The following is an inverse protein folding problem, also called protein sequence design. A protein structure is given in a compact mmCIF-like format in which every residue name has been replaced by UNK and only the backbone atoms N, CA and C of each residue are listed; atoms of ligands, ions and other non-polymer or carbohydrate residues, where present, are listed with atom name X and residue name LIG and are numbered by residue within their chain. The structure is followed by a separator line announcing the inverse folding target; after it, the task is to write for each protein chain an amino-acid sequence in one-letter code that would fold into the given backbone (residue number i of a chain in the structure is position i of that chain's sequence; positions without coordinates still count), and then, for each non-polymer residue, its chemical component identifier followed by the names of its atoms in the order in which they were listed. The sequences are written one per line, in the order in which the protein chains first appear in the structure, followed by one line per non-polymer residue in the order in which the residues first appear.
data_IF_977933359307
#
_entry.id   IF_977933359307
#
_cell.length_a   1.000
_cell.length_b   1.000
_cell.length_c   1.000
_cell.angle_alpha   90.00
_cell.angle_beta   90.00
_cell.angle_gamma   90.00
#
_symmetry.space_group_name_H-M   'P 1'
#
loop_
_entity.id
_entity.type
_entity.pdbx_description
1 polymer ?
#
# COMPACT_ATOMS: atom_id res chain seq x y z
N UNK A 1 6.39 43.44 4.12
CA UNK A 1 6.26 42.04 5.09
C UNK A 1 6.22 40.73 4.30
N UNK A 2 7.77 40.00 4.58
CA UNK A 2 7.42 38.55 3.55
C UNK A 2 6.89 37.91 4.67
N UNK A 3 5.49 37.53 4.63
CA UNK A 3 5.27 36.14 5.22
C UNK A 3 5.88 34.69 5.04
N UNK A 4 6.48 34.54 5.51
CA UNK A 4 7.52 33.29 5.76
C UNK A 4 6.43 32.19 5.68
N UNK A 5 6.03 31.24 5.25
CA UNK A 5 5.19 30.24 4.85
C UNK A 5 5.74 29.24 5.69
N UNK A 6 5.51 28.83 6.41
CA UNK A 6 6.20 28.07 7.33
C UNK A 6 5.68 27.15 6.92
N UNK A 7 6.11 25.91 5.94
CA UNK A 7 5.62 24.91 5.25
C UNK A 7 6.02 23.45 6.95
N UNK A 8 4.59 23.51 7.40
CA UNK A 8 4.76 22.60 8.36
C UNK A 8 5.45 21.30 8.01
N UNK A 9 6.41 20.89 9.12
CA UNK A 9 7.41 20.14 9.00
C UNK A 9 6.95 18.61 8.80
N UNK A 10 5.88 18.15 9.40
CA UNK A 10 4.92 17.20 9.55
C UNK A 10 3.90 17.61 8.45
N UNK A 11 3.28 16.46 7.57
CA UNK A 11 2.30 16.60 6.54
C UNK A 11 1.05 16.58 7.91
N UNK A 12 -0.29 17.22 7.32
CA UNK A 12 -1.25 17.22 7.95
C UNK A 12 -2.04 15.91 8.08
N UNK A 13 -1.89 14.65 8.78
CA UNK A 13 -2.73 13.65 8.53
C UNK A 13 -3.50 13.22 9.75
N UNK A 14 -4.42 12.52 9.38
CA UNK A 14 -5.74 12.34 10.09
C UNK A 14 -5.22 11.37 11.51
N UNK A 15 -5.60 11.50 12.66
CA UNK A 15 -5.35 10.81 13.51
C UNK A 15 -4.93 9.56 13.67
N UNK A 16 -4.19 8.44 14.02
CA UNK A 16 -4.04 7.38 13.73
C UNK A 16 -4.17 6.21 15.44
N UNK A 17 -5.02 5.37 14.99
CA UNK A 17 -5.11 4.37 16.51
C UNK A 17 -4.69 3.34 16.10
N UNK A 18 -4.46 2.65 17.34
CA UNK A 18 -4.27 0.70 17.45
C UNK A 18 -5.09 0.03 17.71
N UNK A 19 -5.09 -0.66 16.48
CA UNK A 19 -6.87 -1.85 16.48
C UNK A 19 -5.90 -2.85 16.84
N UNK A 20 -6.43 -3.83 17.75
CA UNK A 20 -6.54 -5.53 17.52
C UNK A 20 -7.35 -6.02 17.04
N UNK A 21 -6.48 -7.33 16.29
CA UNK A 21 -6.94 -7.39 15.35
C UNK A 21 -7.16 -9.23 16.19
N UNK A 22 -8.20 -9.99 16.49
CA UNK A 22 -8.26 -10.97 16.76
C UNK A 22 -7.23 -12.43 16.36
N UNK A 23 -6.82 -12.42 17.27
CA UNK A 23 -5.77 -14.09 16.66
C UNK A 23 -4.49 -13.54 15.62
N UNK A 24 -4.43 -12.31 15.46
CA UNK A 24 -3.12 -11.86 14.35
C UNK A 24 -2.38 -10.60 15.05
N UNK A 25 -2.78 -9.87 16.29
CA UNK A 25 -1.84 -8.82 16.31
C UNK A 25 -2.70 -7.40 16.61
N UNK A 26 -1.75 -6.86 17.18
CA UNK A 26 -2.61 -5.02 16.74
C UNK A 26 -2.13 -4.52 15.85
N UNK A 27 -2.76 -3.82 14.40
CA UNK A 27 -2.31 -2.56 13.79
C UNK A 27 -2.57 -1.36 14.04
N UNK A 28 -2.10 -0.58 13.47
CA UNK A 28 -2.12 0.94 13.30
C UNK A 28 -2.78 1.52 12.09
N UNK A 29 -3.68 2.11 12.69
CA UNK A 29 -4.70 2.37 11.03
C UNK A 29 -5.23 4.37 11.28
N UNK A 30 -4.94 4.92 10.24
CA UNK A 30 -5.24 6.23 10.26
C UNK A 30 -7.08 6.35 9.19
N UNK A 31 -7.90 6.83 9.68
CA UNK A 31 -9.01 6.75 9.35
C UNK A 31 -9.43 8.08 9.62
N UNK A 32 -10.45 8.31 8.14
CA UNK A 32 -11.34 9.88 8.05
C UNK A 32 -12.54 9.43 7.83
N UNK A 33 -13.77 9.44 8.24
CA UNK A 33 -14.78 9.62 7.73
C UNK A 33 -15.64 10.75 6.58
N UNK A 34 -15.94 9.99 5.31
CA UNK A 34 -16.45 11.04 4.80
C UNK A 34 -17.74 10.82 4.31
N UNK A 35 -18.19 11.51 3.29
CA UNK A 35 -19.84 12.09 2.89
C UNK A 35 -20.51 10.94 3.54
N UNK A 36 -22.02 10.75 4.16
CA UNK A 36 -22.94 9.62 4.41
C UNK A 36 -23.02 8.88 2.83
N UNK A 37 -23.27 7.39 3.06
CA UNK A 37 -23.69 7.23 1.49
C UNK A 37 -22.44 6.98 0.78
N UNK A 38 -21.39 7.33 0.70
CA UNK A 38 -20.30 7.37 0.10
C UNK A 38 -19.64 5.69 0.06
N UNK A 39 -18.78 5.35 -1.02
CA UNK A 39 -17.92 3.89 -0.57
C UNK A 39 -16.91 4.16 0.19
N UNK A 40 -16.71 3.07 1.14
CA UNK A 40 -15.17 3.56 2.13
C UNK A 40 -14.29 3.16 0.96
N UNK A 41 -13.24 3.39 1.16
CA UNK A 41 -11.53 2.81 0.48
C UNK A 41 -10.57 2.54 1.32
N UNK A 42 -10.40 1.77 1.11
CA UNK A 42 -9.33 1.07 2.12
C UNK A 42 -7.74 1.24 0.97
N UNK A 43 -6.96 2.08 1.65
CA UNK A 43 -5.20 2.44 1.09
C UNK A 43 -4.19 1.94 1.48
N UNK A 44 -3.91 0.73 0.56
CA UNK A 44 -3.12 -0.20 0.82
C UNK A 44 -1.52 -0.11 0.33
N UNK A 45 -0.52 0.50 1.24
CA UNK A 45 0.87 0.99 0.68
C UNK A 45 1.90 0.14 0.59
N UNK A 46 3.09 0.98 -0.65
CA UNK A 46 3.97 -0.03 -1.03
C UNK A 46 4.87 -0.24 0.11
N UNK A 47 5.89 -0.92 -0.64
CA UNK A 47 7.15 -2.03 0.43
C UNK A 47 7.85 0.39 1.02
N UNK A 48 8.46 -0.43 1.90
CA UNK A 48 9.60 0.72 2.76
C UNK A 48 8.55 1.55 2.90
N UNK A 49 7.03 1.63 2.98
CA UNK A 49 6.26 2.86 3.19
C UNK A 49 5.36 2.45 4.60
N UNK A 50 4.38 3.45 5.00
CA UNK A 50 3.45 3.13 5.91
C UNK A 50 2.42 4.25 5.32
N UNK A 51 1.25 4.02 6.08
CA UNK A 51 0.12 4.41 5.76
C UNK A 51 0.14 5.70 5.60
N UNK A 52 0.89 6.72 6.75
CA UNK A 52 1.06 7.99 6.19
C UNK A 52 2.10 8.11 5.02
N UNK A 53 3.18 7.32 5.44
CA UNK A 53 4.09 7.96 4.20
C UNK A 53 3.78 8.14 3.30
N UNK A 54 2.93 6.88 2.40
CA UNK A 54 2.51 6.60 1.32
C UNK A 54 1.29 7.75 0.76
N UNK A 55 0.59 8.30 1.93
CA UNK A 55 -0.69 8.67 1.57
C UNK A 55 -0.80 10.09 2.13
N UNK A 56 -0.06 10.94 2.65
CA UNK A 56 -0.17 12.15 3.31
C UNK A 56 -0.73 13.22 2.48
N UNK A 57 -0.31 13.04 0.89
CA UNK A 57 -0.89 13.66 -0.17
C UNK A 57 -2.42 13.43 -0.16
N UNK A 58 -3.31 11.99 -0.46
CA UNK A 58 -4.61 11.64 -1.14
C UNK A 58 -5.06 11.99 0.38
N UNK A 59 -5.01 11.58 1.65
CA UNK A 59 -6.01 11.96 2.66
C UNK A 59 -6.78 13.12 2.68
N UNK A 60 -7.07 14.60 2.36
CA UNK A 60 -7.98 15.28 2.18
C UNK A 60 -8.53 15.14 0.87
N UNK A 61 -8.21 14.92 -0.01
CA UNK A 61 -8.87 15.22 -1.84
C UNK A 61 -10.02 13.51 -1.40
N UNK A 62 -9.31 12.80 -1.07
CA UNK A 62 -10.34 11.96 -1.02
C UNK A 62 -11.40 11.94 0.19
N UNK A 63 -10.96 11.91 1.26
CA UNK A 63 -11.75 12.30 2.35
C UNK A 63 -13.18 12.86 2.20
N UNK A 64 -12.89 14.35 1.26
CA UNK A 64 -14.28 15.17 0.97
C UNK A 64 -14.93 14.24 -0.20
N UNK A 65 -14.59 12.90 -0.53
CA UNK A 65 -15.96 12.22 -1.38
C UNK A 65 -16.24 10.49 -0.40
N UNK A 66 -14.73 9.89 0.05
CA UNK A 66 -15.16 9.05 0.39
C UNK A 66 -14.77 8.54 1.63
N UNK A 67 -15.11 7.71 2.87
CA UNK A 67 -14.20 7.56 3.68
C UNK A 67 -13.41 6.51 3.72
N UNK A 68 -12.21 6.95 4.03
CA UNK A 68 -10.83 7.04 3.91
C UNK A 68 -10.02 5.70 4.89
N UNK A 69 -9.70 4.60 5.10
CA UNK A 69 -9.09 3.83 5.84
C UNK A 69 -7.39 3.62 5.28
N UNK A 70 -6.33 3.65 6.13
CA UNK A 70 -5.21 3.33 5.47
C UNK A 70 -4.56 2.71 6.87
N UNK A 71 -4.26 1.43 6.55
CA UNK A 71 -3.89 0.84 7.80
C UNK A 71 -2.21 0.71 6.97
N UNK A 72 -1.01 0.37 8.71
CA UNK A 72 0.60 0.18 8.45
C UNK A 72 0.33 -1.16 8.06
N UNK A 73 0.27 -1.70 6.97
CA UNK A 73 0.79 -3.18 6.87
C UNK A 73 1.89 -4.02 7.91
N UNK A 74 1.72 -4.74 8.02
CA UNK A 74 2.30 -6.00 8.90
C UNK A 74 3.91 -5.36 9.07
N UNK A 75 5.01 -5.75 9.79
CA UNK A 75 6.08 -5.41 9.51
C UNK A 75 6.36 -3.71 9.10
N UNK A 76 5.64 -2.88 8.90
CA UNK A 76 5.65 -1.95 7.83
C UNK A 76 5.37 -0.71 9.27
N UNK A 77 5.72 0.27 9.09
CA UNK A 77 5.49 1.19 10.14
C UNK A 77 5.33 0.76 11.81
N UNK A 78 3.78 1.04 11.53
CA UNK A 78 3.37 0.62 13.46
C UNK A 78 2.36 -0.41 13.38
N UNK A 79 2.63 -1.37 12.16
CA UNK A 79 1.84 -2.39 11.37
C UNK A 79 2.12 -3.73 12.48
N UNK A 80 1.00 -4.62 12.21
CA UNK A 80 1.45 -5.87 13.32
C UNK A 80 3.30 -6.25 13.50
N UNK A 81 3.50 -6.18 14.63
CA UNK A 81 4.97 -7.57 14.59
C UNK A 81 4.46 -8.56 14.86
N UNK A 82 5.23 -9.64 13.74
CA UNK A 82 4.96 -11.05 13.58
C UNK A 82 6.56 -11.66 14.10
N UNK A 83 6.39 -12.86 14.38
CA UNK A 83 7.66 -13.91 14.50
C UNK A 83 7.66 -14.64 13.68
N UNK A 84 6.25 -14.92 12.82
CA UNK A 84 6.18 -15.88 11.70
C UNK A 84 7.17 -14.89 10.27
N UNK A 85 7.10 -15.85 9.29
CA UNK A 85 7.64 -15.32 8.17
C UNK A 85 7.06 -14.13 7.55
N UNK A 86 6.93 -13.18 6.73
CA UNK A 86 6.36 -12.35 6.09
C UNK A 86 5.51 -13.12 4.97
N UNK A 87 4.32 -12.85 4.89
CA UNK A 87 3.19 -13.44 3.58
C UNK A 87 2.36 -12.28 2.98
N UNK A 88 2.59 -12.23 1.80
CA UNK A 88 1.42 -11.23 1.31
C UNK A 88 -0.02 -11.57 1.62
N UNK A 89 -0.36 -12.86 1.37
CA UNK A 89 -1.51 -13.14 1.72
C UNK A 89 -2.12 -12.72 3.31
N UNK A 90 -0.87 -12.90 4.29
CA UNK A 90 -1.45 -12.62 5.66
C UNK A 90 -1.55 -11.18 6.09
N UNK A 91 -0.97 -10.21 5.13
CA UNK A 91 -1.46 -8.91 4.56
C UNK A 91 -2.88 -8.78 4.09
N UNK A 92 -3.23 -9.41 3.64
CA UNK A 92 -4.51 -9.45 2.73
C UNK A 92 -5.76 -9.69 4.31
N UNK A 93 -4.99 -11.09 4.45
CA UNK A 93 -5.91 -11.50 5.92
C UNK A 93 -6.05 -10.34 6.93
N UNK A 94 -5.16 -9.61 7.16
CA UNK A 94 -5.29 -9.12 8.12
C UNK A 94 -6.28 -7.76 7.96
N UNK A 95 -6.06 -7.19 6.62
CA UNK A 95 -6.86 -5.92 6.09
C UNK A 95 -8.64 -6.32 6.27
N UNK A 96 -8.67 -7.67 5.58
CA UNK A 96 -9.84 -8.44 5.77
C UNK A 96 -10.31 -7.84 7.29
N UNK A 97 -9.56 -8.80 8.35
CA UNK A 97 -10.27 -8.68 9.60
C UNK A 97 -10.59 -7.82 10.32
N UNK A 98 -9.38 -6.54 9.58
CA UNK A 98 -9.52 -5.10 10.00
C UNK A 98 -10.91 -4.58 9.80
N UNK A 99 -11.56 -4.74 7.99
CA UNK A 99 -12.74 -4.37 8.04
C UNK A 99 -13.89 -4.82 8.11
N UNK A 100 -13.75 -6.46 8.62
CA UNK A 100 -14.69 -6.76 9.25
C UNK A 100 -14.61 -6.03 10.85
N UNK A 101 -14.14 -6.10 11.23
CA UNK A 101 -13.90 -5.54 12.78
C UNK A 101 -14.71 -4.18 12.74
N UNK A 102 -14.24 -2.75 11.89
CA UNK A 102 -15.06 -2.04 11.47
C UNK A 102 -16.28 -1.91 11.03
N UNK A 103 -16.75 -3.01 10.60
CA UNK A 103 -18.05 -3.01 9.99
C UNK A 103 -18.21 -2.00 8.73
N UNK A 104 -17.04 -2.30 8.23
CA UNK A 104 -17.21 -1.22 6.96
C UNK A 104 -18.11 -1.35 5.60
N UNK A 105 -18.42 -3.02 5.39
CA UNK A 105 -19.08 -3.74 4.21
C UNK A 105 -17.80 -3.60 3.10
N UNK A 106 -18.20 -3.80 1.89
CA UNK A 106 -17.60 -4.20 0.94
C UNK A 106 -16.49 -2.87 0.67
N UNK A 107 -15.47 -2.53 -0.18
CA UNK A 107 -14.76 -1.60 -0.01
C UNK A 107 -14.00 -1.00 -1.56
N UNK A 108 -13.63 -0.30 -1.62
CA UNK A 108 -12.35 -0.11 -2.81
C UNK A 108 -11.48 -0.21 -2.37
N UNK A 109 -11.00 -1.12 -2.97
CA UNK A 109 -9.38 -1.59 -2.23
C UNK A 109 -8.37 -0.58 -3.46
N UNK A 110 -7.53 0.14 -2.55
CA UNK A 110 -6.50 0.87 -3.64
C UNK A 110 -5.11 0.53 -3.03
N UNK A 111 -4.20 -0.28 -4.41
CA UNK A 111 -3.02 -0.78 -4.09
C UNK A 111 -1.77 -0.22 -5.02
N UNK A 112 -0.93 0.63 -3.91
CA UNK A 112 0.49 0.90 -4.11
C UNK A 112 1.37 0.12 -4.22
N UNK A 113 2.09 0.04 -5.55
CA UNK A 113 3.40 -0.94 -5.46
C UNK A 113 2.89 -2.37 -4.83
N UNK A 114 3.51 -2.55 -3.56
CA UNK A 114 3.13 -3.71 -2.66
C UNK A 114 2.20 -4.13 -2.81
N UNK A 115 1.47 -2.67 -2.07
CA UNK A 115 0.05 -3.08 -2.18
C UNK A 115 -0.95 -3.65 -2.69
N UNK A 116 -0.81 -3.26 -4.04
CA UNK A 116 -0.89 -4.19 -5.16
C UNK A 116 -1.60 -5.69 -5.19
N UNK A 117 -0.42 -6.34 -5.10
CA UNK A 117 -0.38 -7.55 -4.48
C UNK A 117 -1.14 -8.02 -3.31
N UNK A 118 -1.35 -6.98 -2.41
CA UNK A 118 -2.02 -7.46 -1.15
C UNK A 118 -4.00 -7.29 -1.61
N UNK A 119 -4.15 -5.86 -2.21
CA UNK A 119 -5.37 -5.77 -2.79
C UNK A 119 -5.73 -6.82 -3.91
N UNK A 120 -4.86 -7.69 -4.56
CA UNK A 120 -5.07 -8.39 -5.49
C UNK A 120 -6.04 -9.68 -4.70
N UNK A 121 -4.76 -10.32 -3.47
CA UNK A 121 -4.96 -10.90 -2.81
C UNK A 121 -5.87 -10.62 -1.45
N UNK A 122 -6.50 -10.03 -1.22
CA UNK A 122 -7.80 -9.26 -0.37
C UNK A 122 -8.89 -9.72 -1.19
N UNK A 123 -9.14 -9.14 -2.75
CA UNK A 123 -10.31 -9.63 -3.08
C UNK A 123 -10.06 -11.48 -3.85
N UNK A 124 -9.24 -11.85 -4.14
CA UNK A 124 -8.54 -13.27 -4.16
C UNK A 124 -9.36 -14.71 -2.93
N UNK A 125 -9.20 -13.89 -2.01
CA UNK A 125 -9.58 -14.79 -0.55
C UNK A 125 -11.01 -13.97 0.14
N UNK A 126 -11.40 -12.59 -0.32
CA UNK A 126 -12.18 -12.20 0.90
C UNK A 126 -13.15 -11.59 -0.18
N UNK A 127 -13.55 -11.85 -1.52
CA UNK A 127 -14.41 -11.24 -2.34
C UNK A 127 -15.52 -10.31 -1.69
N UNK A 128 -16.09 -10.87 -0.73
CA UNK A 128 -16.91 -10.17 -0.30
C UNK A 128 -16.89 -8.95 0.52
N UNK A 129 -15.67 -8.67 0.70
CA UNK A 129 -15.30 -7.38 1.13
C UNK A 129 -14.58 -6.41 0.11
N UNK A 130 -14.71 -7.02 -1.22
CA UNK A 130 -14.09 -6.13 -2.05
C UNK A 130 -15.23 -5.38 -2.93
N UNK A 131 -15.90 -4.18 -3.00
CA UNK A 131 -16.38 -3.64 -4.34
C UNK A 131 -15.90 -3.20 -5.88
N UNK A 132 -14.26 -3.06 -5.35
CA UNK A 132 -13.60 -2.65 -6.44
C UNK A 132 -12.35 -2.72 -6.00
N UNK A 133 -11.49 -2.12 -7.00
CA UNK A 133 -10.24 -2.30 -6.93
C UNK A 133 -9.28 -0.90 -7.95
N UNK A 134 -8.27 -0.56 -7.50
CA UNK A 134 -8.13 0.49 -7.93
C UNK A 134 -6.32 0.28 -7.71
N UNK A 135 -5.60 0.30 -8.53
CA UNK A 135 -4.05 -0.56 -9.01
C UNK A 135 -3.35 0.93 -9.02
N UNK A 136 -2.17 1.27 -8.59
CA UNK A 136 -1.24 2.64 -9.00
C UNK A 136 0.36 1.60 -8.40
N UNK A 137 1.09 2.30 -10.10
CA UNK A 137 2.78 1.54 -9.78
C UNK A 137 2.78 0.35 -9.36
N UNK A 138 1.98 -0.90 -9.94
CA UNK A 138 2.06 -2.10 -9.38
C UNK A 138 1.79 -2.65 -11.31
N UNK A 139 2.41 -4.27 -10.24
CA UNK A 139 1.63 -5.30 -11.53
C UNK A 139 0.99 -7.04 -10.83
N UNK A 140 0.54 -7.55 -11.40
CA UNK A 140 0.27 -9.05 -11.70
C UNK A 140 1.89 -10.06 -10.90
N UNK A 141 2.89 -9.45 -11.40
CA UNK A 141 4.52 -9.84 -11.24
C UNK A 141 5.18 -8.80 -11.11
N UNK A 142 6.07 -8.58 -10.49
CA UNK A 142 7.74 -7.82 -10.11
C UNK A 142 8.65 -8.12 -11.35
N UNK A 143 8.71 -9.66 -10.95
CA UNK A 143 10.17 -9.99 -11.69
C UNK A 143 9.45 -10.80 -12.94
N UNK A 144 9.96 -10.82 -13.83
CA UNK A 144 9.75 -11.59 -15.37
C UNK A 144 9.96 -12.56 -15.25
N UNK A 145 11.61 -13.21 -15.09
CA UNK A 145 12.23 -13.94 -15.36
C UNK A 145 12.50 -15.23 -14.11
N UNK A 146 12.16 -16.29 -14.18
CA UNK A 146 12.12 -17.44 -13.54
C UNK A 146 13.63 -17.33 -12.43
N UNK A 147 14.73 -17.20 -13.78
CA UNK A 147 15.82 -16.96 -13.39
C UNK A 147 16.56 -15.87 -12.08
N UNK A 148 15.77 -14.28 -12.76
CA UNK A 148 15.62 -13.39 -12.06
C UNK A 148 15.07 -13.44 -10.58
N UNK A 149 14.01 -14.04 -10.87
CA UNK A 149 13.18 -14.26 -9.11
C UNK A 149 13.83 -15.08 -8.50
N UNK A 150 14.48 -16.14 -8.71
CA UNK A 150 15.75 -16.75 -8.19
C UNK A 150 16.11 -16.35 -7.13
N UNK A 151 17.41 -15.13 -8.54
CA UNK A 151 18.40 -14.37 -7.74
C UNK A 151 18.20 -13.54 -6.66
N UNK A 152 17.04 -12.74 -7.00
CA UNK A 152 16.40 -11.54 -6.40
C UNK A 152 15.71 -12.31 -4.81
N UNK A 153 14.93 -13.14 -5.00
CA UNK A 153 14.42 -13.81 -4.09
C UNK A 153 14.98 -14.34 -2.81
N UNK A 154 16.82 -14.98 -3.53
CA UNK A 154 18.01 -15.43 -2.92
C UNK A 154 18.72 -14.21 -1.88
N UNK A 155 18.97 -13.17 -2.90
CA UNK A 155 19.76 -12.23 -2.08
C UNK A 155 18.29 -11.40 -0.86
N UNK A 156 17.56 -11.76 -1.30
CA UNK A 156 16.70 -10.70 -0.02
C UNK A 156 16.57 -11.57 0.84
N UNK A 157 16.10 -12.96 0.54
CA UNK A 157 16.80 -14.41 1.65
C UNK A 157 17.69 -13.96 2.55
N UNK A 158 18.92 -14.12 1.93
CA UNK A 158 20.06 -14.27 2.52
C UNK A 158 20.42 -12.77 3.74
N UNK A 159 19.58 -11.51 3.06
CA UNK A 159 19.83 -10.18 3.48
C UNK A 159 18.82 -10.10 5.12
N UNK A 160 17.36 -11.27 4.80
CA UNK A 160 16.65 -11.31 6.18
C UNK A 160 17.33 -12.49 7.00
N UNK A 161 18.39 -13.68 6.89
CA UNK A 161 19.03 -14.12 6.91
C UNK A 161 20.19 -13.76 8.10
N UNK A 162 21.00 -12.55 7.67
CA UNK A 162 21.46 -12.05 8.47
C UNK A 162 21.01 -11.26 9.25
N UNK A 163 20.18 -10.04 8.79
CA UNK A 163 19.56 -9.54 10.17
C UNK A 163 18.56 -9.92 11.25
N UNK A 164 18.04 -11.35 11.03
CA UNK A 164 17.72 -12.41 11.83
C UNK A 164 18.61 -13.29 13.15
N UNK A 165 19.96 -13.50 12.07
CA UNK A 165 21.09 -13.93 12.76
C UNK A 165 21.60 -13.09 13.72
N UNK A 166 21.82 -11.35 13.40
CA UNK A 166 22.65 -11.07 14.05
C UNK A 166 21.09 -9.72 15.45
N UNK A 167 20.43 -10.29 15.24
CA UNK A 167 19.17 -9.65 16.19
C UNK A 167 19.30 -10.95 17.37
N UNK A 168 19.99 -12.14 17.01
CA UNK A 168 19.87 -13.27 18.05
C UNK A 168 20.86 -13.29 18.62
N UNK A 169 22.22 -12.38 18.29
CA UNK A 169 23.92 -12.30 18.81
C UNK A 169 23.90 -11.16 19.34
N UNK A 170 22.79 -10.65 19.41
CA UNK A 170 22.83 -8.90 20.03
C UNK A 170 23.90 -7.85 19.25
N UNK A 171 24.42 -8.38 18.14
CA UNK A 171 24.97 -7.98 17.19
C UNK A 171 24.34 -7.87 15.54
N UNK A 172 23.37 -6.60 15.47
CA UNK A 172 23.16 -6.37 14.43
C UNK A 172 24.36 -5.65 13.49
N UNK A 173 24.62 -6.07 12.28
CA UNK A 173 25.24 -5.70 11.40
C UNK A 173 24.43 -4.10 10.85
N UNK A 174 23.25 -3.78 11.05
CA UNK A 174 22.59 -2.68 10.80
C UNK A 174 22.49 -1.78 11.56
N UNK A 175 22.87 -2.37 12.83
CA UNK A 175 22.91 -0.78 13.64
C UNK A 175 24.53 0.21 13.10
N UNK A 176 24.74 0.03 12.31
CA UNK A 176 25.70 0.57 11.60
C UNK A 176 25.36 1.64 10.55
N UNK A 177 24.17 1.58 10.48
CA UNK A 177 23.54 2.99 9.91
C UNK A 177 22.64 3.71 11.59
N UNK A 178 23.34 4.25 12.20
CA UNK A 178 23.13 5.05 12.83
C UNK A 178 22.50 6.18 12.38
N UNK A 179 21.77 6.13 11.63
CA UNK A 179 20.57 7.77 11.62
C UNK A 179 20.59 8.15 12.73
N UNK A 180 20.68 9.40 13.16
CA UNK A 180 20.68 9.72 14.77
C UNK A 180 19.57 9.57 15.37
N UNK A 181 19.15 8.93 16.71
CA UNK A 181 18.07 8.90 17.20
C UNK A 181 17.80 9.87 17.51
N UNK A 182 16.68 10.43 16.65
CA UNK A 182 15.95 11.98 16.74
C UNK A 182 16.21 12.19 18.30
N UNK A 183 16.68 13.03 19.30
CA UNK A 183 16.18 13.48 20.64
C UNK A 183 14.11 13.62 20.14
N UNK A 184 13.12 13.77 20.66
CA UNK A 184 12.17 13.82 20.87
C UNK A 184 11.78 15.22 20.30
N UNK A 185 12.33 15.53 19.78
CA UNK A 185 12.14 17.06 18.88
C UNK A 185 11.42 16.23 17.96
N UNK A 186 10.64 17.28 17.51
CA UNK A 186 9.78 17.15 16.65
C UNK A 186 10.25 17.31 15.09
N UNK A 187 10.03 16.54 13.63
CA UNK A 187 10.87 17.26 12.99
C UNK A 187 10.37 18.56 12.38
N UNK A 188 11.59 19.01 12.13
CA UNK A 188 11.91 20.55 11.37
C UNK A 188 11.62 20.44 9.64
N UNK A 189 11.59 18.90 9.21
CA UNK A 189 11.29 18.91 7.60
C UNK A 189 10.70 17.80 7.25
N UNK A 190 10.14 17.99 6.04
CA UNK A 190 9.41 16.48 5.73
C UNK A 190 10.31 15.26 5.35
N UNK A 191 11.37 15.29 4.86
CA UNK A 191 12.19 14.88 5.08
C UNK A 191 13.07 14.28 6.48
N UNK A 192 12.61 15.02 7.60
CA UNK A 192 13.34 14.38 9.05
C UNK A 192 11.88 13.13 9.13
N UNK A 193 10.65 13.55 8.94
CA UNK A 193 9.64 13.31 9.45
C UNK A 193 9.51 11.55 8.65
N UNK A 194 9.90 11.46 7.30
CA UNK A 194 9.84 10.61 6.23
C UNK A 194 10.60 9.65 6.57
N UNK A 195 12.22 9.91 7.12
CA UNK A 195 12.99 9.38 7.64
C UNK A 195 12.79 8.40 8.99
N UNK A 196 11.63 9.51 9.89
CA UNK A 196 11.17 8.68 11.33
C UNK A 196 10.27 8.22 10.88
N UNK A 197 9.46 8.09 9.77
CA UNK A 197 8.89 6.60 9.57
C UNK A 197 9.13 5.59 9.29
N UNK A 198 10.46 6.02 8.80
CA UNK A 198 11.02 4.40 7.73
C UNK A 198 11.98 3.99 8.83
N UNK A 199 12.51 4.61 9.52
CA UNK A 199 13.01 3.98 11.18
C UNK A 199 11.88 2.99 12.05
N UNK A 200 10.75 3.03 11.98
CA UNK A 200 9.55 2.53 12.40
C UNK A 200 9.12 1.34 11.89
N UNK A 201 10.51 0.90 11.10
CA UNK A 201 10.16 -0.32 9.96
C UNK A 201 10.57 -1.53 10.82
N UNK A 202 9.86 -3.15 10.82
CA UNK A 202 10.61 -4.16 11.43
C UNK A 202 11.55 -4.51 9.81
N UNK A 203 13.32 -4.36 10.25
CA UNK A 203 13.85 -4.71 8.97
C UNK A 203 14.17 -6.05 8.91
N UNK A 204 13.60 -7.17 9.27
CA UNK A 204 13.36 -8.77 9.17
C UNK A 204 12.70 -8.70 7.94
N UNK A 205 11.13 -7.75 8.79
CA UNK A 205 9.68 -8.40 8.11
C UNK A 205 10.07 -7.20 6.48
N UNK A 206 10.82 -6.25 6.54
CA UNK A 206 11.40 -5.14 5.01
C UNK A 206 12.24 -6.21 4.21
N UNK A 207 12.78 -7.36 4.69
CA UNK A 207 13.49 -7.83 3.72
C UNK A 207 12.80 -9.07 3.23
N UNK A 208 11.85 -9.80 4.20
CA UNK A 208 11.61 -10.53 3.76
C UNK A 208 9.76 -10.18 2.86
N UNK A 209 9.65 -8.79 3.34
CA UNK A 209 8.56 -8.30 1.65
C UNK A 209 8.90 -8.41 0.64
N UNK A 210 10.56 -7.40 0.37
CA UNK A 210 11.13 -7.82 -1.14
C UNK A 210 11.09 -9.22 -1.44
N UNK A 211 11.54 -10.16 -0.52
CA UNK A 211 11.33 -11.63 -1.15
C UNK A 211 9.80 -12.22 -1.44
N UNK A 212 9.32 -11.77 -0.66
CA UNK A 212 7.47 -11.91 -1.17
C UNK A 212 7.34 -11.35 -2.45
N UNK A 213 7.77 -10.22 -2.46
CA UNK A 213 7.18 -9.83 -3.89
C UNK A 213 7.74 -10.01 -5.14
N UNK A 214 8.96 -10.33 -4.86
CA UNK A 214 10.38 -11.10 -6.14
C UNK A 214 9.59 -12.14 -6.24
N UNK A 215 8.64 -13.20 -5.51
CA UNK A 215 8.04 -14.52 -5.92
C UNK A 215 6.72 -14.38 -6.24
N UNK A 216 6.13 -13.13 -6.15
CA UNK A 216 4.60 -13.31 -6.04
C UNK A 216 4.24 -13.07 -7.94
N UNK A 217 3.75 -14.14 -8.07
CA UNK A 217 2.76 -13.62 -9.32
C UNK A 217 1.00 -14.40 -8.96
N UNK A 218 0.22 -13.32 -9.71
CA UNK A 218 -0.80 -13.45 -9.98
C UNK A 218 -1.50 -14.14 -11.25
N UNK A 219 -0.96 -14.41 -12.18
CA UNK A 219 -0.74 -14.65 -13.87
C UNK A 219 -2.11 -15.68 -13.60
N UNK A 220 -1.97 -16.61 -13.24
CA UNK A 220 -2.89 -17.77 -13.68
C UNK A 220 -4.44 -17.11 -13.13
N UNK A 221 -4.37 -16.30 -12.20
CA UNK A 221 -6.25 -15.86 -11.97
C UNK A 221 -6.65 -14.63 -11.91
N UNK A 222 -5.86 -13.50 -12.57
CA UNK A 222 -5.42 -11.78 -12.85
C UNK A 222 -6.86 -11.67 -13.18
N UNK A 223 -7.28 -12.53 -14.30
CA UNK A 223 -7.95 -12.59 -15.24
C UNK A 223 -9.70 -12.85 -14.70
N UNK A 224 -9.81 -13.43 -13.37
CA UNK A 224 -10.39 -13.88 -12.66
C UNK A 224 -11.29 -12.45 -11.85
N UNK A 225 -10.40 -11.47 -11.60
CA UNK A 225 -11.18 -10.49 -11.34
C UNK A 225 -12.71 -9.71 -12.16
N UNK A 226 -13.70 -10.08 -11.25
CA UNK A 226 -14.93 -9.45 -11.76
C UNK A 226 -15.58 -8.09 -11.34
N UNK A 227 -14.90 -7.64 -10.07
CA UNK A 227 -15.50 -5.94 -9.75
C UNK A 227 -14.32 -4.62 -10.72
N UNK A 228 -15.49 -3.80 -10.32
CA UNK A 228 -15.00 -2.44 -11.46
C UNK A 228 -13.49 -2.04 -10.97
N UNK A 229 -12.60 -2.33 -11.52
CA UNK A 229 -11.42 -2.33 -11.73
C UNK A 229 -10.44 -0.90 -12.36
N UNK A 230 -9.64 0.11 -11.81
CA UNK A 230 -9.18 0.76 -12.82
C UNK A 230 -7.42 0.98 -12.66
N UNK A 231 -6.69 1.35 -13.36
CA UNK A 231 -5.25 0.71 -13.60
C UNK A 231 -4.39 2.28 -13.36
N UNK A 232 -3.80 2.84 -12.95
CA UNK A 232 -3.45 4.07 -13.10
C UNK A 232 -2.26 3.81 -13.05
N UNK A 233 -1.10 4.02 -14.45
CA UNK A 233 -0.34 3.51 -15.31
C UNK A 233 0.75 4.56 -14.88
N UNK A 234 2.00 4.68 -13.66
CA UNK A 234 2.82 5.29 -13.92
C UNK A 234 4.17 5.82 -15.12
N UNK A 235 3.77 6.07 -16.11
CA UNK A 235 4.53 6.58 -17.37
C UNK A 235 6.19 6.14 -17.39
N UNK A 236 6.55 7.26 -16.30
CA UNK A 236 7.86 7.67 -16.10
C UNK A 236 8.56 5.94 -15.06
N UNK A 237 7.69 5.24 -14.55
CA UNK A 237 8.37 4.45 -13.46
C UNK A 237 9.56 3.69 -13.87
N UNK A 238 10.50 3.68 -13.25
CA UNK A 238 11.56 2.55 -13.58
C UNK A 238 11.43 1.15 -12.25
N UNK A 239 11.09 1.60 -11.17
CA UNK A 239 10.56 0.04 -10.06
C UNK A 239 9.80 -1.27 -10.73
N UNK A 240 8.30 -0.40 -11.33
CA UNK A 240 7.49 -1.46 -11.99
C UNK A 240 7.23 -0.44 -13.03
N UNK A 241 8.07 -0.34 -14.40
CA UNK A 241 7.58 -0.72 -15.45
C UNK A 241 6.12 -0.08 -16.36
N UNK A 242 6.04 0.65 -16.75
CA UNK A 242 4.50 0.93 -17.74
C UNK A 242 4.26 -0.61 -17.96
N UNK A 243 5.06 -1.02 -18.76
CA UNK A 243 5.02 -2.42 -19.57
C UNK A 243 4.15 -3.10 -18.48
N UNK A 244 4.34 -3.36 -17.65
CA UNK A 244 4.17 -4.22 -16.53
C UNK A 244 2.70 -3.69 -16.11
N UNK A 245 2.67 -2.45 -15.47
CA UNK A 245 1.63 -2.19 -15.21
C UNK A 245 0.22 -2.24 -16.13
N UNK A 246 0.60 -1.97 -17.92
CA UNK A 246 -0.40 -2.29 -18.71
C UNK A 246 -0.26 -3.77 -19.42
N UNK A 247 0.22 -5.10 -18.71
CA UNK A 247 -0.20 -6.42 -18.97
C UNK A 247 -1.17 -6.61 -17.68
N UNK A 248 -1.06 -5.32 -16.65
CA UNK A 248 -2.08 -6.06 -15.71
C UNK A 248 -3.56 -5.24 -15.87
N UNK A 249 -3.61 -4.01 -16.14
CA UNK A 249 -4.46 -3.38 -16.94
C UNK A 249 -5.37 -4.38 -18.35
N UNK A 250 -4.19 -4.81 -19.01
CA UNK A 250 -4.80 -5.84 -20.01
C UNK A 250 -5.25 -7.06 -19.95
N UNK A 251 -4.88 -7.92 -18.63
CA UNK A 251 -5.33 -8.67 -18.24
C UNK A 251 -6.63 -8.97 -17.84
N UNK A 252 -6.81 -7.66 -16.81
CA UNK A 252 -8.20 -7.51 -15.92
C UNK A 252 -9.57 -7.46 -16.50
N UNK A 253 -10.21 -7.89 -17.19
CA UNK A 253 -11.41 -7.67 -17.65
C UNK A 253 -12.32 -6.37 -17.58
N UNK A 254 -12.47 -5.60 -18.27
CA UNK A 254 -13.11 -4.20 -18.33
C UNK A 254 -12.12 -3.14 -17.89
N UNK A 255 -11.08 -3.47 -17.42
CA UNK A 255 -10.17 -2.70 -16.37
C UNK A 255 -10.06 -1.23 -17.12
N UNK A 256 -9.89 -0.16 -16.25
CA UNK A 256 -10.16 1.14 -16.76
C UNK A 256 -8.49 1.60 -16.71
N UNK A 257 -7.90 2.18 -17.25
CA UNK A 257 -7.00 2.87 -17.50
C UNK A 257 -6.29 4.44 -17.40
N UNK A 258 -5.91 5.06 -16.30
CA UNK A 258 -6.05 6.63 -16.31
C UNK A 258 -3.89 6.27 -15.98
N UNK A 259 -3.25 7.23 -17.20
CA UNK A 259 -2.34 7.72 -17.12
C UNK A 259 -1.41 8.67 -16.07
N UNK A 260 -0.60 8.64 -15.85
CA UNK A 260 0.13 9.48 -14.72
C UNK A 260 1.48 9.88 -15.39
N UNK A 261 1.70 10.83 -15.94
CA UNK A 261 3.13 11.31 -15.96
C UNK A 261 4.31 11.34 -15.36
N UNK A 262 4.42 10.39 -14.40
CA UNK A 262 5.67 10.58 -13.25
C UNK A 262 6.10 9.59 -12.65
N UNK A 263 6.92 8.88 -12.29
CA UNK A 263 7.90 8.11 -11.54
C UNK A 263 7.00 7.01 -10.54
N UNK A 264 7.94 5.95 -10.34
CA UNK A 264 7.35 5.15 -8.77
C UNK A 264 6.79 6.03 -7.44
N UNK A 265 7.82 7.19 -6.94
CA UNK A 265 7.19 7.61 -6.30
C UNK A 265 6.57 8.70 -6.67
N UNK A 266 5.65 8.89 -7.17
CA UNK A 266 4.60 9.94 -8.03
C UNK A 266 3.37 10.54 -6.20
N UNK A 267 3.56 9.43 -5.53
CA UNK A 267 2.63 9.32 -3.63
C UNK A 267 3.20 10.95 -3.02
N UNK A 268 4.67 10.73 -3.43
CA UNK A 268 4.93 12.21 -2.59
C UNK A 268 4.67 13.57 -3.21
N UNK A 269 3.94 13.55 -4.39
CA UNK A 269 4.07 14.90 -4.90
C UNK A 269 1.97 15.09 -4.63
N UNK A 270 2.15 16.22 -4.70
CA UNK A 270 0.57 16.65 -4.52
C UNK A 270 -0.36 16.38 -5.67
N UNK A 271 0.01 16.49 -6.67
CA UNK A 271 -0.72 16.24 -7.63
C UNK A 271 -1.44 14.67 -7.71
N UNK A 272 -0.63 14.05 -6.94
CA UNK A 272 -0.84 12.56 -6.69
C UNK A 272 -2.58 12.00 -6.18
N UNK A 273 -2.94 13.09 -4.77
CA UNK A 273 -4.18 12.95 -4.03
C UNK A 273 -5.09 13.71 -5.26
N UNK A 274 -6.03 14.31 -5.81
CA UNK A 274 -6.33 14.63 -7.39
C UNK A 274 -6.54 13.68 -7.96
N UNK A 275 -5.10 13.42 -8.95
CA UNK A 275 -5.14 12.05 -9.59
C UNK A 275 -6.20 10.89 -8.58
N UNK A 276 -5.54 10.42 -7.82
CA UNK A 276 -6.34 9.16 -6.69
C UNK A 276 -7.75 9.10 -6.79
N UNK A 277 -8.18 10.16 -6.79
CA UNK A 277 -9.67 11.04 -6.40
C UNK A 277 -10.17 10.22 -7.92
N UNK A 278 -9.65 10.46 -8.96
CA UNK A 278 -10.54 10.10 -10.64
C UNK A 278 -10.26 8.97 -10.17
N UNK A 279 -9.28 7.65 -10.15
CA UNK A 279 -9.48 6.42 -10.26
C UNK A 279 -9.61 5.75 -9.17
N UNK A 280 -10.28 6.63 -7.92
CA UNK A 280 -11.38 5.79 -7.42
C UNK A 280 -12.84 6.28 -7.64
N UNK A 281 -13.00 7.62 -7.93
CA UNK A 281 -14.06 8.05 -9.02
C UNK A 281 -14.49 6.62 -10.08
N UNK A 282 -13.72 6.83 -10.82
CA UNK A 282 -13.97 5.46 -12.09
C UNK A 282 -14.65 4.58 -11.49
N UNK A 283 -14.33 3.94 -10.68
CA UNK A 283 -14.41 2.55 -10.50
C UNK A 283 -15.72 2.67 -9.33
N UNK A 284 -15.74 4.02 -8.38
CA UNK A 284 -16.87 4.26 -7.49
C UNK A 284 -18.81 4.62 -8.49
N UNK A 285 -18.41 5.30 -9.60
CA UNK A 285 -19.32 5.24 -10.24
C UNK A 285 -19.46 4.02 -11.13
N UNK A 286 -18.77 3.31 -11.50
CA UNK A 286 -19.73 1.57 -12.11
C UNK A 286 -19.85 0.96 -10.85
N UNK A 287 -19.89 1.15 -9.62
CA UNK A 287 -20.93 0.72 -8.52
C UNK A 287 -22.12 0.84 -8.58
N UNK A 288 -22.07 2.34 -8.91
CA UNK A 288 -23.56 3.06 -9.24
C UNK A 288 -24.17 2.57 -10.20
N UNK A 289 -23.79 2.20 -11.46
CA UNK A 289 -24.24 2.28 -12.38
C UNK A 289 -25.42 0.99 -12.87
N UNK A 290 -26.75 0.71 -12.98
CA UNK A 290 -27.45 0.03 -13.19
C UNK A 290 -26.70 -0.92 -14.23
N UNK A 291 -26.87 -2.15 -13.61
CA UNK A 291 -26.28 -3.93 -14.31
C UNK A 291 -27.66 -3.66 -16.00
N UNK A 292 -27.07 -2.99 -17.02
CA UNK A 292 -27.58 -3.43 -18.44
C UNK A 292 -28.14 -4.60 -18.33
N UNK A 293 -28.99 -5.36 -17.76
CA UNK A 293 -29.17 -6.86 -18.11
C UNK A 293 -28.91 -6.80 -19.50
N UNK A 294 -27.99 -7.63 -20.18
CA UNK A 294 -27.65 -7.88 -21.50
C UNK A 294 -29.24 -9.07 -21.86
N UNK A 295 -30.14 -8.99 -22.51
CA UNK A 295 -31.13 -9.62 -22.61
C UNK A 295 -31.22 -10.25 -23.55
#
# INVERSE_FOLDING_TARGET
MIESTVTAAEPPLPLGERIELPGRGTTFVRAVAGPPGQPTVVLLHGWLASGGLNWFNAFEPLSERFSVIAPDLRGHGRGIRSRRRFRLADCADDVASLLEQLGTGPVIAVGYSMGGPVAQLLWRRHPQLVAGLVFCATSDRFVAGGRERMIFGTMMASAAGTTRTGRWIGSSPLQIVHLPTGSGARPTSLREWAAGEMRRHDLVKIMEAGQAIGSYSARRWIGEIDVPTTVMVTRRDRAVRPEAQMRLADAIPGAEVIDIDDGHIVCAKREFGPALVRGVDSVARRLTAPTLAVG
#
